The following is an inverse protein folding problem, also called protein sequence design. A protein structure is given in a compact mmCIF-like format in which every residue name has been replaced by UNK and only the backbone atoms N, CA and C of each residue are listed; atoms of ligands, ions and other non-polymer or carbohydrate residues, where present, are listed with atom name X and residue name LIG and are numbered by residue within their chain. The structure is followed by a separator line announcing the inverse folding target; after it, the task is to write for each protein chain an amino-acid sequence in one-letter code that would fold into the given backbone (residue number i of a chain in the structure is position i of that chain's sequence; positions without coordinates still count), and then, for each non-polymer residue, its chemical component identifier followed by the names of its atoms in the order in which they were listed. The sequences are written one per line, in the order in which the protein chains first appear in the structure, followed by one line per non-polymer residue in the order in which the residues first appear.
data_IF_225759956582
#
_entry.id   IF_225759956582
#
_cell.length_a   1.000
_cell.length_b   1.000
_cell.length_c   1.000
_cell.angle_alpha   90.00
_cell.angle_beta   90.00
_cell.angle_gamma   90.00
#
_symmetry.space_group_name_H-M   'P 1'
#
loop_
_entity.id
_entity.type
_entity.pdbx_description
1 polymer ?
#
# COMPACT_ATOMS: atom_id res chain seq x y z
N UNK A 1 -10.65 -2.51 -1.55
CA UNK A 1 -9.29 -2.32 -1.57
C UNK A 1 -8.11 -3.27 -0.67
N UNK A 2 -7.41 -4.20 -1.17
CA UNK A 2 -6.80 -5.12 -0.32
C UNK A 2 -5.58 -4.86 -0.22
N UNK A 3 -5.28 -4.92 1.12
CA UNK A 3 -4.22 -4.47 2.19
C UNK A 3 -3.06 -5.67 2.69
N UNK A 4 -1.89 -5.52 2.73
CA UNK A 4 -1.06 -6.42 3.29
C UNK A 4 -1.01 -5.91 4.97
N UNK A 5 -1.17 -7.26 5.53
CA UNK A 5 -0.95 -7.14 6.78
C UNK A 5 0.23 -6.16 7.58
N UNK A 6 1.24 -5.96 6.52
CA UNK A 6 2.03 -4.72 6.60
C UNK A 6 1.79 -3.48 6.65
N UNK A 7 1.00 -2.88 5.94
CA UNK A 7 0.40 -1.67 5.39
C UNK A 7 0.35 -0.48 6.32
N UNK A 8 -0.62 -1.27 7.66
CA UNK A 8 -0.51 -0.27 8.58
C UNK A 8 0.63 0.16 9.40
N UNK A 9 1.62 -1.13 9.67
CA UNK A 9 2.85 -0.61 9.95
C UNK A 9 3.91 -0.17 9.14
N UNK A 10 3.67 0.13 8.19
CA UNK A 10 4.51 0.84 6.91
C UNK A 10 4.17 2.16 7.39
N UNK A 11 2.47 2.67 7.11
CA UNK A 11 2.13 4.28 7.39
C UNK A 11 2.74 4.82 8.46
N UNK A 12 2.48 3.93 9.88
CA UNK A 12 2.67 4.35 11.30
C UNK A 12 3.92 4.58 10.99
N UNK A 13 5.24 3.84 10.84
CA UNK A 13 6.41 3.81 10.54
C UNK A 13 6.91 5.27 10.00
N UNK A 14 6.32 5.25 8.84
CA UNK A 14 6.60 6.20 7.96
C UNK A 14 6.24 7.62 8.36
N UNK A 15 4.95 7.56 9.43
CA UNK A 15 4.65 8.80 9.61
C UNK A 15 5.36 9.33 11.06
N UNK A 16 5.50 8.77 12.07
CA UNK A 16 6.48 8.26 13.24
C UNK A 16 8.03 9.18 12.88
N UNK A 17 8.68 8.78 11.38
CA UNK A 17 10.16 9.01 10.82
C UNK A 17 9.87 10.25 10.07
N UNK A 18 9.21 10.78 10.06
CA UNK A 18 8.37 12.27 9.63
C UNK A 18 8.99 13.02 10.42
N UNK A 19 8.28 13.06 11.58
CA UNK A 19 8.38 13.97 12.85
C UNK A 19 7.44 15.12 12.96
N UNK A 20 6.65 14.75 11.72
CA UNK A 20 5.29 15.40 12.10
C UNK A 20 4.14 15.78 12.65
N UNK A 21 4.29 14.29 13.75
CA UNK A 21 3.03 14.00 14.54
C UNK A 21 3.38 13.38 15.70
N UNK A 22 2.97 13.54 16.44
CA UNK A 22 2.87 13.13 18.17
C UNK A 22 2.37 11.98 18.29
N UNK A 23 2.80 11.20 19.58
CA UNK A 23 2.25 10.03 19.85
C UNK A 23 0.67 9.97 19.67
N UNK A 24 -0.14 10.98 20.35
CA UNK A 24 -1.10 10.76 20.38
C UNK A 24 -1.99 10.80 18.74
N UNK A 25 -1.86 11.54 18.16
CA UNK A 25 -1.89 11.46 16.67
C UNK A 25 -1.33 10.46 15.92
N UNK A 26 0.08 9.76 16.42
CA UNK A 26 -0.22 8.51 15.58
C UNK A 26 -1.16 7.34 16.21
N UNK A 27 -1.81 7.27 17.47
CA UNK A 27 -2.84 6.61 17.94
C UNK A 27 -4.32 6.62 17.34
N UNK A 28 -4.06 7.87 17.16
CA UNK A 28 -5.75 8.38 16.24
C UNK A 28 -5.41 7.56 14.59
N UNK A 29 -4.33 8.38 13.90
CA UNK A 29 -4.29 7.70 12.58
C UNK A 29 -4.54 6.02 12.84
N UNK A 30 -3.71 4.86 13.99
CA UNK A 30 -3.75 3.57 14.38
C UNK A 30 -4.93 3.35 14.34
N UNK A 31 -5.67 4.60 14.82
CA UNK A 31 -7.33 3.64 14.83
C UNK A 31 -8.64 3.44 13.78
N UNK A 32 -7.94 4.87 12.81
CA UNK A 32 -8.24 4.71 11.86
C UNK A 32 -8.17 4.08 10.70
N UNK A 33 -7.01 3.63 10.39
CA UNK A 33 -6.39 2.60 9.84
C UNK A 33 -7.09 1.36 9.59
N UNK A 34 -7.51 0.67 10.72
CA UNK A 34 -8.08 -0.16 11.65
C UNK A 34 -9.65 0.12 10.98
N UNK A 35 -10.13 1.26 10.98
CA UNK A 35 -11.54 1.37 10.41
C UNK A 35 -11.86 1.53 9.16
N UNK A 36 -10.71 1.54 7.96
CA UNK A 36 -10.89 1.46 6.82
C UNK A 36 -11.19 -0.05 6.63
N UNK A 37 -12.07 -0.28 5.77
CA UNK A 37 -12.58 -1.87 5.36
C UNK A 37 -11.89 -2.42 4.48
N UNK A 38 -10.35 -2.29 4.49
CA UNK A 38 -9.25 -3.17 3.65
C UNK A 38 -9.65 -4.80 4.17
N UNK A 39 -9.56 -5.68 2.73
CA UNK A 39 -9.40 -6.83 2.96
C UNK A 39 -7.69 -7.20 3.15
N UNK A 40 -7.39 -7.46 4.54
CA UNK A 40 -6.43 -7.93 5.44
C UNK A 40 -5.56 -9.72 4.28
N UNK A 41 -4.57 -9.49 3.64
CA UNK A 41 -4.08 -10.56 3.46
C UNK A 41 -2.67 -10.81 3.83
N UNK A 42 -3.03 -11.94 5.04
CA UNK A 42 -1.68 -12.68 5.39
C UNK A 42 -0.60 -13.37 4.46
N UNK A 43 0.34 -13.15 4.76
CA UNK A 43 2.00 -13.62 3.79
C UNK A 43 1.66 -15.27 4.00
N UNK A 44 0.84 -16.31 3.58
CA UNK A 44 0.47 -17.32 3.65
C UNK A 44 0.39 -18.21 2.25
N UNK A 45 0.46 -19.37 2.10
CA UNK A 45 0.28 -20.53 1.19
C UNK A 45 0.55 -19.90 -0.40
N UNK A 46 -0.28 -19.86 -1.56
CA UNK A 46 0.17 -19.37 -2.55
C UNK A 46 0.53 -18.05 -2.45
N UNK A 47 0.16 -17.20 -1.45
CA UNK A 47 0.58 -15.77 -1.43
C UNK A 47 1.80 -15.81 -1.32
N UNK A 48 2.51 -16.25 0.04
CA UNK A 48 3.77 -16.30 0.35
C UNK A 48 4.38 -16.81 -0.76
N UNK A 49 4.78 -18.16 -1.20
CA UNK A 49 4.88 -18.38 -2.32
C UNK A 49 5.87 -17.56 -3.65
N UNK A 50 4.41 -16.73 -3.80
CA UNK A 50 4.39 -16.13 -4.91
C UNK A 50 5.44 -14.40 -4.78
N UNK A 51 5.44 -14.32 -3.25
CA UNK A 51 6.33 -13.13 -2.81
C UNK A 51 7.58 -13.37 -2.76
N UNK A 52 8.06 -14.83 -2.69
CA UNK A 52 9.04 -14.97 -2.70
C UNK A 52 9.86 -15.50 -4.16
N UNK A 53 8.87 -15.98 -5.01
CA UNK A 53 9.33 -16.00 -6.26
C UNK A 53 9.45 -13.99 -6.92
N UNK A 54 8.85 -13.23 -6.42
CA UNK A 54 8.98 -11.94 -6.95
C UNK A 54 10.38 -11.52 -6.62
N UNK A 55 10.13 -11.81 -5.38
CA UNK A 55 11.71 -11.00 -4.42
C UNK A 55 13.07 -11.64 -4.87
N UNK A 56 12.72 -13.04 -5.77
CA UNK A 56 14.17 -13.50 -5.54
C UNK A 56 14.35 -13.34 -7.50
N UNK A 57 13.31 -13.74 -7.82
CA UNK A 57 13.46 -12.84 -9.62
C UNK A 57 13.85 -11.57 -9.87
N UNK A 58 13.54 -10.42 -8.83
CA UNK A 58 13.55 -8.88 -8.98
C UNK A 58 14.57 -8.52 -7.60
N UNK A 59 15.03 -9.49 -6.83
CA UNK A 59 16.20 -8.92 -5.78
C UNK A 59 15.62 -7.17 -5.17
N UNK A 60 14.36 -7.53 -4.84
CA UNK A 60 13.61 -6.64 -3.81
C UNK A 60 13.17 -7.32 -2.37
N UNK A 61 13.11 -6.53 -1.77
CA UNK A 61 12.45 -6.80 -0.10
C UNK A 61 11.25 -7.64 -0.50
N UNK A 62 10.64 -8.22 0.53
CA UNK A 62 9.92 -9.72 0.46
C UNK A 62 9.04 -8.56 0.87
N UNK A 63 8.41 -7.06 1.34
CA UNK A 63 7.64 -6.45 1.61
C UNK A 63 6.99 -6.20 0.61
N UNK A 64 8.27 -4.96 -0.32
CA UNK A 64 8.31 -4.95 -1.99
C UNK A 64 7.50 -5.74 -2.61
N UNK A 65 7.85 -7.45 -2.61
CA UNK A 65 7.73 -8.29 -3.41
C UNK A 65 6.05 -8.83 -3.04
N UNK A 66 5.69 -8.99 -2.13
CA UNK A 66 4.23 -9.12 -1.76
C UNK A 66 3.53 -8.41 -1.83
N UNK A 67 3.54 -7.05 -2.26
CA UNK A 67 2.68 -5.99 -2.74
C UNK A 67 2.36 -6.33 -4.13
N UNK A 68 3.51 -6.82 -4.98
CA UNK A 68 3.37 -6.86 -6.10
C UNK A 68 3.03 -8.23 -6.62
N UNK A 69 3.02 -9.68 -5.74
CA UNK A 69 2.50 -10.71 -5.63
C UNK A 69 0.68 -10.77 -5.86
N UNK A 70 0.84 -9.73 -4.76
CA UNK A 70 -0.83 -9.38 -4.37
C UNK A 70 -1.70 -8.99 -5.53
N UNK A 71 -1.35 -7.94 -6.07
CA UNK A 71 -1.52 -7.56 -7.34
C UNK A 71 -1.53 -8.63 -8.33
N UNK A 72 -0.65 -9.55 -8.87
CA UNK A 72 -0.52 -10.48 -9.84
C UNK A 72 -1.44 -11.75 -9.20
N UNK A 73 -1.82 -11.97 -8.15
CA UNK A 73 -3.31 -12.71 -7.38
C UNK A 73 -4.25 -12.37 -8.02
N UNK A 74 -4.64 -10.97 -7.79
CA UNK A 74 -5.67 -10.81 -7.38
C UNK A 74 -6.39 -9.86 -9.20
N UNK A 75 -5.27 -9.67 -9.72
CA UNK A 75 -5.17 -9.18 -11.32
C UNK A 75 -5.79 -7.90 -11.12
N UNK A 76 -5.05 -6.73 -10.53
CA UNK A 76 -5.12 -5.69 -10.25
C UNK A 76 -4.22 -5.00 -10.51
N UNK A 77 -4.52 -3.52 -10.38
CA UNK A 77 -3.26 -2.82 -10.57
C UNK A 77 -2.77 -2.19 -9.54
N UNK A 78 -1.54 -2.14 -9.34
CA UNK A 78 -0.67 -1.57 -7.94
C UNK A 78 0.17 -0.14 -8.35
N UNK A 79 -0.31 0.84 -7.48
CA UNK A 79 0.37 2.28 -7.44
C UNK A 79 1.20 1.72 -6.36
N UNK A 80 2.69 2.89 -6.90
CA UNK A 80 3.56 3.18 -6.04
C UNK A 80 4.60 4.36 -6.45
N UNK A 81 4.74 4.92 -4.94
CA UNK A 81 5.45 6.54 -5.24
C UNK A 81 7.01 5.48 -5.53
N UNK A 82 7.45 4.60 -5.68
CA UNK A 82 8.87 3.85 -5.22
C UNK A 82 9.03 3.47 -6.68
N UNK A 83 9.92 4.58 -7.13
CA UNK A 83 10.13 4.60 -8.59
C UNK A 83 11.56 3.25 -8.82
N UNK A 84 12.41 3.27 -7.70
CA UNK A 84 13.08 1.43 -7.47
C UNK A 84 12.24 0.29 -7.85
N UNK A 85 10.86 0.04 -7.42
CA UNK A 85 10.58 -0.75 -7.11
C UNK A 85 10.27 -0.87 -8.57
N UNK A 86 9.52 0.32 -9.33
CA UNK A 86 8.57 0.29 -10.38
C UNK A 86 9.55 -0.38 -11.45
N UNK A 87 11.28 0.34 -11.57
CA UNK A 87 11.95 0.18 -12.53
C UNK A 87 12.41 -1.71 -12.26
N UNK A 88 12.07 -2.07 -11.44
CA UNK A 88 12.20 -3.56 -11.24
C UNK A 88 11.67 -4.26 -11.12
N UNK A 89 10.24 -3.98 -11.10
CA UNK A 89 9.05 -4.73 -11.37
C UNK A 89 8.13 -4.58 -12.71
N UNK A 90 8.83 -3.62 -13.89
CA UNK A 90 8.18 -2.62 -14.70
C UNK A 90 7.57 -4.08 -15.85
N UNK A 91 8.46 -5.24 -16.08
CA UNK A 91 8.09 -6.52 -16.74
C UNK A 91 6.67 -7.02 -16.77
N UNK A 92 6.18 -7.04 -15.41
CA UNK A 92 4.55 -7.32 -15.14
C UNK A 92 3.57 -6.84 -15.78
N UNK A 93 3.85 -5.24 -16.18
CA UNK A 93 3.10 -4.78 -16.79
C UNK A 93 1.75 -4.43 -15.79
N UNK A 94 2.01 -4.43 -14.56
CA UNK A 94 0.32 -4.51 -13.29
C UNK A 94 0.82 -3.31 -12.38
N UNK A 95 2.15 -2.64 -12.93
CA UNK A 95 2.37 -1.86 -11.31
C UNK A 95 2.76 -0.39 -12.19
N UNK A 96 2.54 0.71 -11.57
CA UNK A 96 2.12 2.49 -11.96
C UNK A 96 2.82 2.75 -11.03
N UNK A 97 3.09 3.84 -11.69
CA UNK A 97 3.49 4.90 -10.63
C UNK A 97 2.02 6.18 -9.85
N UNK A 98 2.56 6.49 -8.62
CA UNK A 98 0.87 6.73 -7.72
C UNK A 98 0.31 7.88 -8.31
N UNK A 99 1.30 8.53 -8.93
CA UNK A 99 1.04 10.16 -9.77
C UNK A 99 -0.12 9.72 -10.72
N UNK A 100 -0.07 8.47 -11.77
CA UNK A 100 -0.85 7.80 -12.63
C UNK A 100 -2.29 7.38 -11.91
N UNK A 101 -2.20 7.59 -10.69
CA UNK A 101 -3.86 7.05 -9.99
C UNK A 101 -4.65 8.18 -10.42
N UNK A 102 -6.02 7.82 -11.45
CA UNK A 102 -7.05 8.57 -11.34
C UNK A 102 -7.88 7.78 -10.51
N UNK A 103 -8.53 8.22 -9.43
CA UNK A 103 -9.79 7.89 -8.82
C UNK A 103 -11.07 7.56 -10.30
N UNK A 104 -11.65 6.75 -9.90
CA UNK A 104 -12.76 6.04 -10.52
C UNK A 104 -13.75 7.34 -10.53
N UNK A 105 -14.29 8.04 -11.77
CA UNK A 105 -15.03 9.08 -11.65
C UNK A 105 -16.29 8.37 -10.76
N UNK A 106 -16.36 8.52 -9.86
CA UNK A 106 -17.80 7.98 -8.63
C UNK A 106 -17.69 8.20 -6.78
N UNK A 107 -16.08 8.35 -6.56
CA UNK A 107 -15.68 8.65 -5.49
C UNK A 107 -15.96 9.88 -5.05
N UNK A 108 -16.77 10.67 -4.75
CA UNK A 108 -17.06 11.59 -4.13
C UNK A 108 -15.86 11.80 -2.71
N UNK A 109 -15.08 12.29 -2.56
CA UNK A 109 -14.18 12.72 -1.62
C UNK A 109 -15.13 13.88 -0.75
N UNK A 110 -14.93 13.10 0.39
CA UNK A 110 -16.20 14.57 1.37
C UNK A 110 -15.90 15.53 1.16
N UNK A 111 -16.99 16.39 0.99
CA UNK A 111 -16.79 17.77 0.98
C UNK A 111 -16.12 18.73 1.88
N UNK A 112 -15.83 19.99 1.87
CA UNK A 112 -14.66 20.80 2.25
C UNK A 112 -14.96 20.73 3.83
N UNK A 113 -14.05 20.32 4.53
CA UNK A 113 -13.93 20.60 5.92
C UNK A 113 -14.46 22.30 6.10
N UNK A 114 -15.36 22.19 6.50
CA UNK A 114 -15.87 23.53 7.50
C UNK A 114 -15.98 23.60 8.72
N UNK A 115 -14.65 24.38 9.02
CA UNK A 115 -13.75 25.18 10.12
C UNK A 115 -14.73 25.46 11.32
N UNK A 116 -14.93 25.04 12.56
CA UNK A 116 -15.53 26.14 13.44
C UNK A 116 -15.48 27.24 13.57
N UNK A 117 -16.26 27.82 13.31
CA UNK A 117 -16.87 29.71 13.13
C UNK A 117 -16.43 30.04 14.44
#
# INVERSE_FOLDING_TARGET
MLEQSLLSYEVLNALKHSGAFGEDELKEIATALNDFQFAIFNLEGEFAEKAVEVAMRRGVAIYDASYVALAQIANAEMFTADGKLLRKVRRYGLVKHAMEFNAPTGLTLLGPCSGPT
#
